data_IF_111398793228
#
_entry.id   IF_111398793228
#
_cell.length_a   1.000
_cell.length_b   1.000
_cell.length_c   1.000
_cell.angle_alpha   90.00
_cell.angle_beta   90.00
_cell.angle_gamma   90.00
#
_symmetry.space_group_name_H-M   'P 1'
#
loop_
_entity.id
_entity.type
_entity.pdbx_description
1 polymer ?
#
# COMPACT_ATOMS: atom_id res chain seq x y z
N UNK A 1 9.82 13.39 21.06
CA UNK A 1 9.99 12.75 20.05
C UNK A 1 11.22 13.05 19.03
N UNK A 2 12.34 12.65 19.55
CA UNK A 2 13.25 13.02 18.18
C UNK A 2 13.00 12.96 16.82
N UNK A 3 13.04 13.98 16.54
CA UNK A 3 12.95 14.40 14.64
C UNK A 3 13.81 13.13 14.49
N UNK A 4 13.34 12.06 13.59
CA UNK A 4 13.94 10.88 12.76
C UNK A 4 14.94 11.74 11.62
N UNK A 5 15.99 11.42 11.62
CA UNK A 5 16.85 12.40 10.58
C UNK A 5 16.53 11.65 9.19
N UNK A 6 16.00 12.25 7.74
CA UNK A 6 15.57 11.24 6.72
C UNK A 6 16.83 12.17 5.71
N UNK A 7 18.33 11.05 5.68
CA UNK A 7 19.17 11.35 4.43
C UNK A 7 18.37 11.09 2.78
N UNK A 8 18.74 12.04 2.14
CA UNK A 8 18.53 11.27 0.75
C UNK A 8 20.24 11.42 0.10
N UNK A 9 20.37 10.35 -0.41
CA UNK A 9 21.42 10.41 -1.62
C UNK A 9 21.82 11.58 -2.66
N UNK A 10 22.34 12.13 -2.80
CA UNK A 10 22.89 13.38 -3.25
C UNK A 10 24.22 13.52 -4.59
N UNK A 11 23.89 13.56 -5.75
CA UNK A 11 25.06 13.23 -6.63
C UNK A 11 25.58 14.79 -7.02
N UNK A 12 27.01 14.63 -7.11
CA UNK A 12 27.49 15.88 -7.54
C UNK A 12 27.02 16.53 -9.03
N UNK A 13 26.61 17.58 -9.92
CA UNK A 13 26.61 17.16 -10.56
C UNK A 13 27.42 18.51 -11.50
N UNK A 14 28.57 17.67 -12.07
CA UNK A 14 29.96 17.69 -12.79
C UNK A 14 29.73 19.38 -13.43
N UNK A 15 28.96 19.82 -13.99
CA UNK A 15 29.12 20.76 -15.12
C UNK A 15 28.21 22.08 -13.86
N UNK A 16 27.35 22.18 -12.99
CA UNK A 16 26.93 23.08 -11.96
C UNK A 16 27.51 22.98 -10.76
N UNK A 17 28.60 21.98 -10.36
CA UNK A 17 29.07 22.03 -9.11
C UNK A 17 27.87 22.30 -7.73
N UNK A 18 26.83 21.72 -7.90
CA UNK A 18 25.68 21.83 -7.13
C UNK A 18 25.25 20.12 -7.02
N UNK A 19 24.73 19.24 -6.02
CA UNK A 19 24.20 18.53 -5.49
C UNK A 19 22.88 18.22 -6.10
N UNK A 20 22.63 16.95 -6.23
CA UNK A 20 20.88 16.91 -7.20
C UNK A 20 20.59 15.05 -6.90
N UNK A 21 19.79 15.00 -6.06
CA UNK A 21 18.89 13.63 -6.37
C UNK A 21 18.27 13.16 -7.73
N UNK A 22 18.41 12.12 -8.03
CA UNK A 22 17.80 11.30 -9.31
C UNK A 22 16.65 11.24 -9.03
N UNK A 23 15.58 11.91 -9.73
CA UNK A 23 14.19 11.35 -9.38
C UNK A 23 13.65 10.95 -10.41
N UNK A 24 12.65 9.76 -11.02
CA UNK A 24 12.01 9.45 -11.42
C UNK A 24 11.10 10.29 -12.11
N UNK A 25 10.47 11.02 -11.62
CA UNK A 25 9.30 12.43 -12.02
C UNK A 25 9.91 13.37 -12.47
N UNK A 26 10.94 13.77 -12.93
CA UNK A 26 11.54 14.60 -14.22
C UNK A 26 10.84 14.40 -15.40
N UNK A 27 10.50 13.32 -15.55
CA UNK A 27 9.88 12.48 -16.77
C UNK A 27 8.39 13.16 -17.05
N UNK A 28 7.92 13.60 -16.71
CA UNK A 28 6.29 14.09 -17.15
C UNK A 28 5.80 15.62 -17.66
N UNK A 29 6.99 16.77 -17.82
CA UNK A 29 6.64 17.95 -18.09
C UNK A 29 7.40 18.69 -19.64
N UNK A 30 8.75 17.76 -20.23
CA UNK A 30 9.07 17.79 -20.96
C UNK A 30 9.54 17.02 -22.35
N UNK A 31 8.64 15.93 -22.68
CA UNK A 31 9.09 15.12 -23.57
C UNK A 31 7.94 15.38 -24.51
N UNK A 32 8.43 16.57 -25.39
CA UNK A 32 7.26 16.88 -26.63
C UNK A 32 8.56 17.78 -27.49
N UNK A 33 9.11 16.67 -28.40
CA UNK A 33 9.49 17.06 -29.82
C UNK A 33 10.39 15.74 -30.21
N UNK A 34 10.13 14.86 -30.88
CA UNK A 34 10.56 14.06 -31.77
C UNK A 34 11.71 13.14 -30.64
N UNK A 35 10.60 12.05 -30.72
CA UNK A 35 11.30 10.35 -30.40
C UNK A 35 10.45 9.51 -29.76
N UNK A 36 10.11 8.46 -30.41
CA UNK A 36 8.98 7.51 -29.48
C UNK A 36 9.21 7.08 -28.42
N UNK A 37 7.76 7.31 -27.17
CA UNK A 37 7.84 7.64 -26.29
C UNK A 37 8.43 6.23 -25.28
N UNK A 38 8.57 5.03 -25.86
CA UNK A 38 9.10 3.52 -25.57
C UNK A 38 9.92 2.88 -25.98
N UNK A 39 11.17 3.96 -26.37
CA UNK A 39 12.81 3.02 -26.43
C UNK A 39 13.61 3.40 -25.31
N UNK A 40 13.48 1.94 -24.46
CA UNK A 40 14.25 1.96 -23.17
C UNK A 40 15.76 2.08 -23.36
N UNK A 41 16.57 1.81 -24.53
CA UNK A 41 17.73 2.44 -24.94
C UNK A 41 17.77 3.70 -25.10
N UNK A 42 17.15 4.69 -24.95
CA UNK A 42 17.24 6.16 -24.95
C UNK A 42 17.58 7.08 -23.62
N UNK A 43 17.85 5.90 -22.74
CA UNK A 43 16.82 6.45 -20.98
C UNK A 43 18.47 7.23 -21.22
N UNK A 44 18.21 8.46 -20.21
CA UNK A 44 19.20 9.26 -19.15
C UNK A 44 18.42 9.95 -18.27
N UNK A 45 19.58 11.01 -17.16
CA UNK A 45 18.49 11.56 -16.57
C UNK A 45 19.05 13.19 -16.91
N UNK A 46 18.26 14.13 -16.49
CA UNK A 46 18.19 15.69 -16.39
C UNK A 46 18.22 16.11 -15.29
N UNK A 47 19.34 17.24 -15.08
CA UNK A 47 20.09 17.60 -13.54
C UNK A 47 18.89 18.42 -13.40
N UNK A 48 17.98 18.45 -12.53
CA UNK A 48 17.31 19.55 -12.28
C UNK A 48 17.94 21.02 -11.81
N UNK A 49 18.69 21.36 -11.74
CA UNK A 49 19.57 23.02 -11.67
C UNK A 49 19.97 23.18 -13.16
N UNK A 50 20.28 22.46 -14.33
CA UNK A 50 20.34 23.08 -15.43
C UNK A 50 20.06 22.44 -16.63
N UNK A 51 19.57 21.71 -16.34
CA UNK A 51 18.71 19.85 -17.57
C UNK A 51 19.74 19.89 -18.26
N UNK A 52 21.18 19.35 -17.74
CA UNK A 52 22.36 18.62 -18.08
C UNK A 52 21.71 17.45 -18.33
N UNK A 53 22.23 16.50 -19.55
CA UNK A 53 22.16 15.17 -19.64
C UNK A 53 23.25 14.73 -19.14
N UNK A 54 22.55 13.63 -18.18
CA UNK A 54 23.57 12.37 -17.03
C UNK A 54 23.48 11.33 -17.59
N UNK A 55 24.65 10.76 -18.67
CA UNK A 55 23.99 9.37 -18.63
C UNK A 55 24.46 8.48 -17.47
N UNK A 56 24.06 6.98 -17.67
CA UNK A 56 24.90 5.94 -16.54
C UNK A 56 26.23 5.64 -16.19
N UNK A 57 27.03 5.76 -17.70
CA UNK A 57 28.29 5.51 -17.20
C UNK A 57 28.99 7.33 -16.76
N UNK A 58 28.20 8.10 -16.95
CA UNK A 58 29.18 8.98 -16.43
C UNK A 58 28.63 9.65 -14.53
N UNK A 59 27.88 8.70 -14.22
CA UNK A 59 27.43 8.49 -12.74
C UNK A 59 28.87 8.49 -12.48
N UNK A 60 29.33 9.99 -11.37
CA UNK A 60 30.72 9.77 -10.53
C UNK A 60 30.23 9.88 -8.97
N UNK A 61 30.49 9.09 -8.21
CA UNK A 61 29.58 9.10 -6.57
C UNK A 61 31.16 9.27 -6.20
N UNK A 62 31.98 9.81 -5.86
CA UNK A 62 33.49 10.44 -5.63
C UNK A 62 33.24 11.80 -4.73
N UNK A 63 32.16 12.63 -4.69
CA UNK A 63 32.02 13.24 -4.13
C UNK A 63 30.16 13.30 -3.17
N UNK A 64 29.77 11.88 -3.65
CA UNK A 64 28.48 12.22 -3.18
C UNK A 64 27.98 11.76 -1.75
N UNK A 65 27.15 12.20 -1.30
CA UNK A 65 26.89 12.58 0.22
C UNK A 65 25.04 12.30 0.67
N UNK A 66 25.14 11.96 1.62
CA UNK A 66 23.57 11.76 2.21
C UNK A 66 23.38 12.75 2.86
N UNK A 67 22.21 13.71 2.74
CA UNK A 67 21.71 14.45 3.02
C UNK A 67 20.65 14.71 3.61
N UNK A 68 20.47 15.33 4.82
CA UNK A 68 19.50 15.53 5.29
C UNK A 68 18.52 17.00 4.90
N UNK A 69 17.30 16.86 4.52
CA UNK A 69 16.71 18.29 3.09
C UNK A 69 16.15 19.15 4.79
N UNK A 70 16.12 18.88 6.00
CA UNK A 70 15.64 19.53 7.12
C UNK A 70 16.49 20.26 7.96
N UNK A 71 17.33 19.25 8.04
CA UNK A 71 18.78 19.84 9.02
C UNK A 71 20.22 20.43 8.60
N UNK A 72 20.54 20.09 7.26
CA UNK A 72 21.31 19.69 6.20
C UNK A 72 22.79 18.99 6.62
N UNK A 73 22.37 18.55 8.18
CA UNK A 73 23.33 17.15 8.37
C UNK A 73 23.75 16.23 7.16
N UNK A 74 24.92 15.97 6.89
CA UNK A 74 25.27 15.05 6.10
C UNK A 74 26.75 13.75 6.51
N UNK A 75 26.76 13.19 5.47
CA UNK A 75 27.38 12.05 5.75
C UNK A 75 27.77 11.02 4.20
N UNK A 76 29.10 10.76 4.37
CA UNK A 76 29.41 10.23 3.44
C UNK A 76 29.63 8.76 3.49
N UNK A 77 29.67 7.96 4.44
CA UNK A 77 29.71 6.64 4.58
C UNK A 77 29.20 5.99 6.17
N UNK A 78 28.31 7.28 6.52
CA UNK A 78 27.47 7.10 7.58
C UNK A 78 28.26 6.70 9.13
N UNK A 79 29.66 6.84 8.94
CA UNK A 79 30.70 6.98 10.21
C UNK A 79 30.77 8.24 10.20
N UNK A 80 31.46 9.20 10.01
CA UNK A 80 31.54 10.97 9.88
C UNK A 80 30.29 10.84 9.51
N UNK A 81 30.00 12.12 10.64
CA UNK A 81 28.91 13.24 10.48
C UNK A 81 29.23 14.58 10.46
N UNK A 82 28.76 15.27 9.62
CA UNK A 82 28.92 16.48 9.82
C UNK A 82 27.92 17.82 9.88
N UNK A 83 27.67 18.85 10.41
CA UNK A 83 26.46 19.40 10.11
C UNK A 83 26.82 20.10 9.08
N UNK A 84 25.74 21.04 8.47
CA UNK A 84 25.02 21.92 7.44
C UNK A 84 26.73 23.11 7.44
N UNK A 85 27.15 23.21 7.81
CA UNK A 85 28.36 24.16 7.93
C UNK A 85 29.84 23.55 7.25
N UNK A 86 29.50 21.85 7.68
CA UNK A 86 30.81 21.46 7.40
C UNK A 86 31.36 21.05 8.33
N UNK A 87 31.59 21.51 9.81
CA UNK A 87 32.12 21.19 10.88
C UNK A 87 31.59 19.70 11.44
N UNK A 88 32.54 19.00 11.80
CA UNK A 88 31.97 17.07 12.83
C UNK A 88 31.26 17.55 13.45
N UNK A 89 30.83 15.99 13.71
CA UNK A 89 29.57 16.72 15.04
C UNK A 89 29.27 14.75 14.97
N UNK A 90 28.73 14.96 16.58
CA UNK A 90 28.54 13.19 16.74
C UNK A 90 27.53 12.87 15.68
N UNK A 91 27.40 11.48 15.85
CA UNK A 91 26.52 10.53 15.26
C UNK A 91 25.14 10.78 15.44
N UNK A 92 24.25 11.15 14.70
CA UNK A 92 22.65 11.44 15.08
C UNK A 92 22.04 9.93 15.81
N UNK A 93 21.22 10.54 17.24
CA UNK A 93 20.53 8.65 17.49
C UNK A 93 19.87 8.05 16.74
N UNK A 94 19.28 8.54 15.83
CA UNK A 94 18.36 7.88 14.33
C UNK A 94 18.36 8.36 13.49
N UNK A 95 19.02 7.90 12.23
CA UNK A 95 18.93 8.12 11.09
C UNK A 95 18.40 7.12 9.78
N UNK A 96 17.71 7.67 8.81
CA UNK A 96 16.99 6.83 8.01
C UNK A 96 17.43 7.10 6.85
N UNK A 97 17.83 6.33 5.72
CA UNK A 97 17.86 6.54 4.83
C UNK A 97 17.47 6.99 3.79
N UNK A 98 17.51 6.94 2.05
CA UNK A 98 16.57 6.92 1.03
C UNK A 98 17.10 7.03 0.21
N UNK A 99 17.58 6.00 -0.25
CA UNK A 99 18.41 5.40 -1.48
C UNK A 99 17.43 4.53 -2.98
N UNK A 100 17.22 4.40 -4.30
CA UNK A 100 16.62 4.10 -5.16
C UNK A 100 17.53 3.62 -6.09
N UNK A 101 16.93 2.25 -6.71
CA UNK A 101 17.96 1.41 -7.53
C UNK A 101 18.33 2.03 -8.85
N UNK A 102 18.78 3.55 -8.99
CA UNK A 102 18.97 3.96 -10.32
C UNK A 102 21.19 4.23 -9.63
N UNK A 103 20.90 4.34 -8.37
CA UNK A 103 22.05 4.83 -7.98
C UNK A 103 22.67 2.92 -7.77
N UNK A 104 22.22 2.20 -8.20
CA UNK A 104 23.22 0.91 -8.23
C UNK A 104 23.95 0.04 -9.29
N UNK A 105 25.35 0.15 -8.96
CA UNK A 105 25.57 -0.66 -10.25
C UNK A 105 25.51 -1.90 -11.14
N UNK A 106 24.40 -2.43 -9.97
CA UNK A 106 23.83 -3.87 -10.32
C UNK A 106 22.71 -3.74 -11.15
N UNK A 107 22.27 -2.97 -11.59
CA UNK A 107 20.95 -2.84 -12.30
C UNK A 107 21.05 -1.31 -13.35
N UNK A 108 20.57 -1.59 -14.80
CA UNK A 108 20.44 -0.63 -15.73
C UNK A 108 19.79 0.20 -15.55
N UNK A 109 19.61 1.74 -16.01
CA UNK A 109 18.77 2.31 -16.53
C UNK A 109 17.42 2.03 -17.22
N UNK A 110 18.14 0.99 -18.21
CA UNK A 110 17.28 0.55 -19.38
C UNK A 110 16.68 -0.52 -18.76
N UNK A 111 16.98 -1.45 -18.11
CA UNK A 111 16.56 -2.07 -17.27
C UNK A 111 15.24 -1.59 -16.19
N UNK A 112 15.50 -0.76 -15.48
CA UNK A 112 14.14 -0.27 -14.94
C UNK A 112 13.25 0.74 -15.47
N UNK A 113 13.85 0.75 -16.56
CA UNK A 113 12.88 1.43 -17.35
C UNK A 113 11.63 0.19 -18.01
N UNK A 114 12.52 -0.76 -18.21
CA UNK A 114 11.81 -1.99 -18.96
C UNK A 114 10.88 -2.73 -17.69
N UNK A 115 11.44 -2.88 -16.91
CA UNK A 115 10.59 -2.86 -15.34
C UNK A 115 9.57 -2.38 -15.47
N UNK A 116 9.71 -1.05 -15.34
CA UNK A 116 8.31 0.04 -15.12
C UNK A 116 7.24 -0.20 -16.31
N UNK A 117 7.69 -0.44 -17.29
CA UNK A 117 6.72 -0.46 -18.65
C UNK A 117 5.88 -2.23 -18.43
N UNK A 118 6.68 -2.88 -17.72
CA UNK A 118 6.13 -4.36 -17.47
C UNK A 118 4.72 -3.80 -16.41
N UNK A 119 5.19 -2.84 -15.41
CA UNK A 119 3.88 -2.87 -14.68
C UNK A 119 2.76 -1.91 -15.31
N UNK A 120 2.89 -1.51 -16.29
CA UNK A 120 1.49 -0.80 -16.48
C UNK A 120 0.57 -1.37 -16.70
N UNK A 121 -0.82 -1.61 -16.22
CA UNK A 121 -1.89 -2.57 -16.16
C UNK A 121 -1.83 -3.65 -14.81
N UNK A 122 -0.76 -3.44 -14.35
CA UNK A 122 -0.86 -4.26 -12.98
C UNK A 122 -0.61 -3.66 -11.80
N UNK A 123 -1.13 -3.41 -10.90
CA UNK A 123 -1.32 -2.33 -9.74
C UNK A 123 -0.27 -3.13 -8.67
N UNK A 124 -0.05 -4.19 -8.49
CA UNK A 124 0.59 -5.32 -8.14
C UNK A 124 1.82 -5.14 -8.23
N UNK A 125 1.98 -5.35 -9.48
CA UNK A 125 3.36 -5.10 -9.83
C UNK A 125 4.03 -3.54 -9.92
N UNK A 126 2.99 -2.71 -9.55
CA UNK A 126 3.15 -1.11 -9.74
C UNK A 126 3.94 -1.12 -8.30
N UNK A 127 2.83 -1.25 -7.35
CA UNK A 127 3.57 -1.20 -5.81
C UNK A 127 4.82 -1.56 -5.39
N UNK A 128 5.07 -3.08 -5.73
CA UNK A 128 6.13 -3.10 -5.47
C UNK A 128 7.32 -2.93 -6.09
N UNK A 129 7.00 -2.31 -7.96
CA UNK A 129 8.32 -1.37 -8.17
C UNK A 129 8.39 -0.12 -7.49
N UNK A 130 7.61 0.57 -7.13
CA UNK A 130 7.43 1.56 -6.17
C UNK A 130 8.11 1.58 -4.68
N UNK A 131 7.67 0.53 -4.17
CA UNK A 131 8.59 -0.10 -2.79
C UNK A 131 9.81 -0.44 -3.07
N UNK A 132 10.37 -1.22 -3.83
CA UNK A 132 11.50 -2.30 -3.66
C UNK A 132 12.08 -1.08 -5.29
N UNK A 133 12.07 -0.19 -5.78
CA UNK A 133 12.73 0.24 -7.21
C UNK A 133 12.87 1.50 -7.14
N UNK A 134 12.18 2.37 -6.44
CA UNK A 134 11.96 3.59 -5.72
C UNK A 134 12.31 3.99 -4.47
N UNK A 135 11.86 2.77 -4.06
CA UNK A 135 12.48 3.38 -2.01
C UNK A 135 11.43 3.88 -1.84
N UNK A 136 10.64 4.50 -2.65
CA UNK A 136 9.34 4.97 -2.00
C UNK A 136 8.35 4.42 -0.84
N UNK A 137 7.34 5.09 -0.27
CA UNK A 137 6.29 4.16 -0.03
C UNK A 137 5.21 4.58 -0.57
N UNK A 138 4.55 3.17 -1.02
CA UNK A 138 3.64 3.36 -2.35
C UNK A 138 2.50 3.90 -1.18
N UNK A 139 1.59 5.46 -1.24
CA UNK A 139 0.82 5.22 -0.98
C UNK A 139 -0.47 4.98 -2.49
N UNK A 140 -1.26 3.73 -1.80
CA UNK A 140 -2.21 3.25 -2.69
C UNK A 140 -3.04 4.54 -2.82
N UNK A 141 -3.06 5.50 -3.94
CA UNK A 141 -4.19 6.12 -4.62
C UNK A 141 -5.05 4.98 -4.65
N UNK A 142 -5.71 5.03 -3.62
CA UNK A 142 -6.91 3.91 -3.21
C UNK A 142 -7.99 4.54 -4.54
N UNK A 143 -8.24 3.61 -5.43
CA UNK A 143 -8.61 3.95 -6.14
C UNK A 143 -10.28 4.59 -6.26
N UNK A 144 -10.79 5.61 -6.21
CA UNK A 144 -11.75 6.69 -5.67
C UNK A 144 -12.36 5.64 -4.94
N UNK A 145 -12.11 5.75 -3.54
CA UNK A 145 -12.65 5.08 -2.39
C UNK A 145 -13.93 6.42 -2.42
N UNK A 146 -14.89 6.80 -2.80
CA UNK A 146 -15.94 7.93 -2.81
C UNK A 146 -16.10 8.41 -1.74
N UNK A 147 -15.63 9.58 -1.41
CA UNK A 147 -15.37 10.17 0.16
C UNK A 147 -16.53 9.95 1.01
N UNK A 148 -16.22 9.23 1.76
CA UNK A 148 -17.09 8.92 3.19
C UNK A 148 -18.19 9.70 3.33
N UNK A 149 -18.36 11.02 2.92
CA UNK A 149 -19.25 12.05 2.92
C UNK A 149 -20.24 11.34 2.00
N UNK A 150 -19.70 11.43 0.41
CA UNK A 150 -20.70 10.64 -0.57
C UNK A 150 -20.70 9.07 -0.76
N UNK A 151 -20.26 8.42 0.38
CA UNK A 151 -21.02 7.17 0.47
C UNK A 151 -22.03 7.32 1.93
N UNK A 152 -22.07 8.46 2.60
CA UNK A 152 -22.76 8.78 3.51
C UNK A 152 -24.23 9.24 2.87
N UNK A 153 -24.09 9.98 1.01
CA UNK A 153 -25.39 10.94 0.99
C UNK A 153 -25.89 9.33 -0.28
N UNK A 154 -25.22 8.50 -0.37
CA UNK A 154 -25.69 7.04 -1.05
C UNK A 154 -26.35 6.40 -0.50
N UNK A 155 -26.66 6.17 1.04
CA UNK A 155 -27.30 5.28 2.17
C UNK A 155 -28.37 5.62 1.67
N UNK A 156 -29.06 4.70 0.75
CA UNK A 156 -30.53 4.38 0.69
C UNK A 156 -30.82 3.74 1.93
N UNK A 157 -32.10 4.73 3.10
CA UNK A 157 -32.88 3.82 4.20
C UNK A 157 -33.86 2.56 3.62
N UNK A 158 -33.37 1.42 3.93
CA UNK A 158 -34.23 0.66 3.30
C UNK A 158 -35.35 0.07 4.66
N UNK A 159 -36.61 -0.08 4.45
CA UNK A 159 -37.45 -0.32 5.94
C UNK A 159 -37.24 -1.51 6.35
N UNK A 160 -36.90 -2.66 5.24
CA UNK A 160 -36.65 -4.29 5.95
C UNK A 160 -34.61 -4.67 5.50
N UNK A 161 -34.70 -5.24 6.74
CA UNK A 161 -33.34 -5.79 6.66
C UNK A 161 -33.02 -6.03 5.35
N UNK A 162 -33.38 -6.91 4.46
CA UNK A 162 -32.69 -7.10 3.32
C UNK A 162 -33.26 -6.67 2.21
N UNK A 163 -32.94 -5.26 1.06
CA UNK A 163 -33.67 -5.09 0.45
C UNK A 163 -34.10 -6.09 -0.94
N UNK A 164 -35.33 -5.86 -1.54
CA UNK A 164 -35.98 -6.97 -2.61
C UNK A 164 -34.84 -7.50 -3.91
N UNK A 165 -33.54 -6.88 -3.96
CA UNK A 165 -33.25 -6.77 -5.20
C UNK A 165 -31.80 -7.47 -4.67
N UNK A 166 -31.45 -7.97 -3.73
CA UNK A 166 -30.76 -8.96 -3.25
C UNK A 166 -30.94 -10.25 -3.58
N UNK A 167 -30.03 -11.10 -4.12
CA UNK A 167 -30.06 -12.59 -4.56
C UNK A 167 -29.40 -13.25 -3.93
N UNK A 168 -28.33 -13.15 -3.04
CA UNK A 168 -27.91 -13.73 -2.35
C UNK A 168 -27.09 -12.94 -1.42
N UNK A 169 -26.93 -13.68 -0.42
CA UNK A 169 -26.07 -13.08 1.10
C UNK A 169 -24.43 -13.52 1.60
N UNK A 170 -23.38 -13.22 1.75
CA UNK A 170 -22.02 -13.48 2.03
C UNK A 170 -21.65 -12.61 3.31
N UNK A 171 -21.07 -13.29 4.59
CA UNK A 171 -20.63 -12.91 5.49
C UNK A 171 -18.86 -12.86 5.39
N UNK A 172 -18.57 -11.94 5.81
CA UNK A 172 -17.23 -11.75 6.25
C UNK A 172 -16.73 -11.80 7.99
N UNK A 173 -15.81 -12.53 8.40
CA UNK A 173 -15.75 -12.56 9.48
C UNK A 173 -14.05 -12.02 10.17
N UNK A 174 -13.34 -11.06 10.92
CA UNK A 174 -12.28 -10.86 11.27
C UNK A 174 -12.22 -10.86 12.24
N UNK A 175 -11.03 -11.52 12.83
CA UNK A 175 -10.41 -12.13 14.06
C UNK A 175 -9.63 -11.13 14.54
N UNK A 176 -9.74 -10.81 15.91
CA UNK A 176 -8.60 -10.21 16.71
C UNK A 176 -8.66 -10.53 17.81
N UNK A 177 -7.89 -10.39 18.95
CA UNK A 177 -7.31 -10.97 20.11
C UNK A 177 -8.51 -11.03 21.22
N UNK A 178 -9.18 -9.73 20.99
CA UNK A 178 -10.28 -9.29 21.82
C UNK A 178 -11.77 -9.13 21.61
N UNK A 179 -12.23 -9.47 20.08
CA UNK A 179 -13.34 -9.36 19.43
C UNK A 179 -13.44 -10.14 18.27
N UNK A 180 -14.62 -10.74 17.47
CA UNK A 180 -15.10 -10.81 16.40
C UNK A 180 -15.74 -9.89 15.84
N UNK A 181 -15.34 -9.40 14.41
CA UNK A 181 -16.07 -8.22 14.03
C UNK A 181 -16.55 -9.39 12.61
N UNK A 182 -18.08 -9.33 12.28
CA UNK A 182 -18.90 -10.38 11.57
C UNK A 182 -19.89 -9.09 10.36
N UNK A 183 -19.04 -8.92 9.12
CA UNK A 183 -20.30 -7.70 8.62
C UNK A 183 -21.25 -8.85 7.12
N UNK A 184 -22.06 -8.53 7.27
CA UNK A 184 -23.22 -9.72 6.62
C UNK A 184 -23.07 -8.53 4.72
N UNK A 185 -23.52 -8.82 3.93
CA UNK A 185 -23.63 -8.02 2.74
C UNK A 185 -24.15 -9.18 1.97
N UNK A 186 -25.42 -8.25 1.44
CA UNK A 186 -26.37 -8.58 0.06
C UNK A 186 -25.73 -8.23 -1.14
N UNK A 187 -25.17 -9.22 -2.17
CA UNK A 187 -25.30 -9.09 -3.30
C UNK A 187 -26.21 -8.91 -3.90
N UNK A 188 -26.76 -8.02 -5.24
CA UNK A 188 -27.23 -7.79 -6.23
C UNK A 188 -27.12 -7.84 -8.13
N UNK A 189 -27.78 -7.96 -9.28
CA UNK A 189 -27.51 -7.51 -10.25
C UNK A 189 -26.70 -6.89 -10.03
N UNK A 190 -25.27 -6.87 -11.28
CA UNK A 190 -24.79 -5.80 -11.81
C UNK A 190 -23.57 -5.19 -10.89
N UNK A 191 -22.86 -5.93 -9.82
CA UNK A 191 -22.08 -6.07 -8.71
C UNK A 191 -22.12 -4.98 -7.82
N UNK A 192 -23.61 -4.88 -7.38
CA UNK A 192 -24.39 -3.86 -6.31
C UNK A 192 -24.36 -4.74 -5.11
N UNK A 193 -23.66 -4.18 -3.88
CA UNK A 193 -23.70 -4.40 -2.85
C UNK A 193 -24.31 -3.73 -1.70
N UNK A 194 -25.25 -3.93 -0.75
CA UNK A 194 -25.67 -3.75 0.11
C UNK A 194 -24.80 -4.10 1.90
N UNK A 195 -24.55 -3.30 2.65
CA UNK A 195 -24.53 -3.89 4.26
C UNK A 195 -25.95 -4.14 4.97
N UNK A 196 -25.74 -5.58 5.19
CA UNK A 196 -27.17 -5.67 5.94
C UNK A 196 -27.06 -5.76 7.53
N UNK A 197 -25.74 -6.25 7.80
CA UNK A 197 -25.70 -6.65 8.98
C UNK A 197 -24.05 -6.07 9.55
N UNK A 198 -24.16 -5.30 10.83
CA UNK A 198 -22.56 -5.35 11.09
C UNK A 198 -22.96 -5.86 12.70
N UNK A 199 -22.29 -7.13 13.24
CA UNK A 199 -22.17 -7.41 14.53
C UNK A 199 -20.49 -7.71 14.91
N UNK A 200 -20.72 -6.89 16.43
CA UNK A 200 -19.09 -6.92 16.94
C UNK A 200 -19.51 -7.93 17.76
N UNK A 201 -18.81 -8.51 18.56
CA UNK A 201 -18.79 -9.82 19.11
C UNK A 201 -17.32 -9.39 20.16
N UNK A 202 -17.62 -8.71 21.36
CA UNK A 202 -16.95 -8.87 22.01
C UNK A 202 -16.52 -9.76 23.06
N UNK A 203 -14.83 -10.88 23.42
CA UNK A 203 -14.56 -11.25 23.93
C UNK A 203 -13.33 -12.84 24.03
N UNK A 204 -12.97 -12.81 24.10
CA UNK A 204 -11.43 -13.68 24.05
C UNK A 204 -11.85 -14.82 23.54
N UNK A 205 -11.07 -14.46 21.85
CA UNK A 205 -11.48 -14.98 20.92
C UNK A 205 -11.05 -16.55 21.01
N UNK A 206 -10.23 -17.36 22.07
CA UNK A 206 -10.17 -18.90 22.83
C UNK A 206 -11.57 -18.94 23.48
N UNK A 207 -12.39 -18.36 24.01
CA UNK A 207 -13.06 -18.35 24.70
C UNK A 207 -14.13 -19.22 24.11
N UNK A 208 -14.99 -20.48 24.50
CA UNK A 208 -15.79 -21.21 23.75
C UNK A 208 -17.60 -20.30 23.52
N UNK A 209 -17.85 -19.82 24.88
CA UNK A 209 -18.90 -19.44 25.19
C UNK A 209 -18.86 -17.79 23.88
N UNK A 210 -17.66 -16.92 23.53
CA UNK A 210 -17.34 -16.37 22.62
C UNK A 210 -17.63 -16.74 20.98
N UNK A 211 -17.34 -17.97 21.32
CA UNK A 211 -17.44 -18.83 20.05
C UNK A 211 -19.02 -19.11 19.65
N UNK A 212 -19.26 -19.55 20.62
CA UNK A 212 -20.94 -20.15 20.28
C UNK A 212 -21.84 -18.85 19.77
N UNK A 213 -21.58 -17.59 20.48
CA UNK A 213 -22.10 -16.07 19.97
C UNK A 213 -21.96 -16.23 18.64
N UNK A 214 -20.26 -16.51 18.32
CA UNK A 214 -20.19 -16.46 16.68
C UNK A 214 -21.04 -17.30 15.85
N UNK A 215 -21.16 -18.82 16.32
CA UNK A 215 -21.69 -19.50 15.56
C UNK A 215 -23.51 -18.88 15.63
N UNK A 216 -24.26 -18.15 16.80
CA UNK A 216 -25.28 -17.75 16.48
C UNK A 216 -25.14 -16.74 15.40
N UNK A 217 -24.32 -15.89 15.27
CA UNK A 217 -24.53 -15.03 14.33
C UNK A 217 -24.43 -15.77 12.76
N UNK A 218 -23.48 -16.64 12.90
CA UNK A 218 -23.76 -17.30 11.17
C UNK A 218 -24.64 -18.17 11.19
N UNK A 219 -25.42 -18.33 11.99
CA UNK A 219 -26.36 -18.91 11.90
C UNK A 219 -27.58 -18.32 11.72
N UNK A 220 -27.15 -16.78 11.88
CA UNK A 220 -28.83 -15.84 11.95
C UNK A 220 -29.06 -16.18 10.23
N UNK A 221 -30.89 -15.81 10.23
CA UNK A 221 -31.85 -15.19 9.27
C UNK A 221 -32.10 -14.49 8.76
N UNK A 222 -32.10 -13.62 7.61
CA UNK A 222 -32.81 -12.27 7.71
C UNK A 222 -33.51 -12.41 6.58
N UNK A 223 -34.92 -11.70 7.23
CA UNK A 223 -36.00 -11.78 6.36
C UNK A 223 -36.63 -10.62 5.42
N UNK A 224 -36.70 -11.10 4.08
CA UNK A 224 -36.90 -9.80 2.84
C UNK A 224 -38.14 -9.33 3.77
N UNK A 225 -38.77 -8.37 2.61
CA UNK A 225 -39.65 -7.44 2.70
C UNK A 225 -41.47 -8.19 2.76
N UNK A 226 -40.63 -9.54 1.58
CA UNK A 226 -41.66 -10.34 1.10
C UNK A 226 -41.65 -11.48 2.23
N UNK A 227 -41.18 -11.53 3.21
CA UNK A 227 -41.44 -12.40 4.31
C UNK A 227 -40.21 -13.76 4.33
N UNK A 228 -40.24 -13.64 2.95
CA UNK A 228 -38.64 -14.95 2.61
C UNK A 228 -37.65 -14.34 3.61
N UNK A 229 -37.30 -15.79 4.12
CA UNK A 229 -35.60 -16.18 4.98
C UNK A 229 -34.88 -16.17 4.16
N UNK A 230 -33.77 -15.53 4.55
CA UNK A 230 -32.04 -15.64 3.98
C UNK A 230 -31.35 -16.20 4.86
N UNK A 231 -30.43 -17.31 4.76
CA UNK A 231 -29.24 -17.52 5.07
C UNK A 231 -27.74 -16.72 4.81
N UNK A 232 -27.22 -16.63 5.48
CA UNK A 232 -25.66 -16.55 4.77
C UNK A 232 -25.31 -17.66 4.17
N UNK A 233 -25.38 -17.23 2.15
CA UNK A 233 -24.63 -18.52 1.53
C UNK A 233 -23.68 -19.41 1.82
N UNK A 234 -22.11 -17.90 1.70
CA UNK A 234 -20.85 -18.18 2.16
C UNK A 234 -20.29 -17.17 3.08
N UNK A 235 -19.52 -17.70 4.19
CA UNK A 235 -18.87 -17.31 4.71
C UNK A 235 -16.63 -17.06 4.69
N UNK A 236 -16.48 -15.97 4.52
CA UNK A 236 -14.95 -15.87 4.63
C UNK A 236 -14.74 -15.95 6.09
N UNK A 237 -14.17 -16.45 6.85
CA UNK A 237 -13.23 -16.08 8.11
C UNK A 237 -11.62 -16.23 7.79
N UNK A 238 -11.45 -14.47 8.31
CA UNK A 238 -10.04 -14.41 8.37
C UNK A 238 -9.46 -15.35 9.42
N UNK A 239 -7.89 -16.24 9.49
CA UNK A 239 -7.28 -16.88 9.97
C UNK A 239 -6.21 -16.30 10.74
N UNK A 240 -6.30 -14.57 10.09
CA UNK A 240 -4.77 -13.32 10.72
C UNK A 240 -5.52 -13.38 11.94
N UNK A 241 -4.32 -13.36 13.13
CA UNK A 241 -4.37 -12.33 14.93
C UNK A 241 -4.73 -13.64 15.77
N UNK A 242 -5.58 -15.06 15.08
CA UNK A 242 -5.95 -15.96 16.23
C UNK A 242 -4.74 -17.77 15.72
N UNK A 243 -5.20 -18.35 16.62
CA UNK A 243 -5.22 -19.94 16.56
C UNK A 243 -5.70 -20.09 14.75
N UNK A 244 -4.77 -20.26 13.69
CA UNK A 244 -5.98 -20.75 12.46
C UNK A 244 -6.51 -22.20 13.03
N UNK A 245 -6.24 -23.14 14.13
CA UNK A 245 -7.15 -24.51 14.10
C UNK A 245 -8.26 -24.58 14.67
N UNK A 246 -9.07 -22.91 15.62
CA UNK A 246 -9.86 -22.49 16.06
C UNK A 246 -10.90 -22.33 14.55
N UNK A 247 -10.58 -21.38 13.69
CA UNK A 247 -11.10 -20.87 12.33
C UNK A 247 -11.66 -22.59 12.01
N UNK A 248 -10.23 -22.88 11.65
CA UNK A 248 -10.44 -24.61 10.61
C UNK A 248 -11.33 -25.61 11.10
N UNK A 249 -11.19 -25.29 12.62
CA UNK A 249 -12.27 -26.77 13.15
C UNK A 249 -13.75 -25.81 13.10
N UNK A 250 -14.29 -24.83 13.39
CA UNK A 250 -15.41 -24.19 12.87
C UNK A 250 -15.71 -24.09 11.87
N UNK A 251 -14.69 -23.85 10.88
CA UNK A 251 -15.38 -23.83 9.38
C UNK A 251 -15.62 -25.33 8.91
N UNK A 252 -15.31 -26.17 9.34
CA UNK A 252 -16.07 -27.68 9.37
C UNK A 252 -17.07 -27.86 9.53
N UNK A 253 -17.71 -26.86 10.76
CA UNK A 253 -18.89 -27.15 11.20
C UNK A 253 -20.33 -26.22 10.48
N UNK A 254 -19.63 -24.98 10.48
CA UNK A 254 -20.33 -23.97 9.56
C UNK A 254 -19.57 -23.65 7.80
N UNK A 255 -20.23 -23.92 7.22
CA UNK A 255 -20.46 -23.57 5.44
C UNK A 255 -19.33 -22.96 5.01
N UNK A 256 -18.17 -22.20 6.04
CA UNK A 256 -17.59 -21.46 5.89
C UNK A 256 -15.87 -21.52 4.98
N UNK A 257 -15.47 -21.38 4.35
CA UNK A 257 -14.44 -21.24 3.55
C UNK A 257 -13.36 -20.07 4.38
N UNK A 258 -12.37 -20.99 4.89
CA UNK A 258 -10.82 -20.07 5.49
C UNK A 258 -10.69 -19.37 4.65
N UNK A 259 -10.32 -18.38 5.03
CA UNK A 259 -9.42 -17.21 3.95
C UNK A 259 -7.83 -17.63 4.45
N UNK A 260 -7.37 -17.65 3.20
CA UNK A 260 -5.52 -17.22 3.65
C UNK A 260 -5.15 -15.95 3.87
N UNK A 261 -4.40 -15.67 4.49
CA UNK A 261 -3.69 -14.32 4.10
C UNK A 261 -1.98 -14.41 3.55
N UNK A 262 -2.59 -14.09 1.83
CA UNK A 262 -1.88 -14.49 0.72
C UNK A 262 -1.66 -12.61 0.47
#
# INVERSE_FOLDING_TARGET
>A
MNPRILCVFMLPARTVGRSSTLNLATKRRRLASNGTPDDPSSVFYLCEHNACVIRQQELDFTDARYICEKTGIWTRDGILWFSSSGEEIEPPDSVTFHIWTAYSPFTTWVQIVKDWMKTKGDTGKRKTFVNTTLGETWEAKIGERPDAEVMAERKEHYSAPVPDRVAYLTAGIDSQLDRYEMRVWGWGPGEESWLIDRQIIMGRHDDEQTLLRVDEAINKTYTRRNGAEMSVSRICWDTGGIDPTIVYERSKKAWAVPGDPH
#
